data_IF_156289720301
#
_entry.id   IF_156289720301
#
_cell.length_a   1.000
_cell.length_b   1.000
_cell.length_c   1.000
_cell.angle_alpha   90.00
_cell.angle_beta   90.00
_cell.angle_gamma   90.00
#
_symmetry.space_group_name_H-M   'P 1'
#
loop_
_entity.id
_entity.type
_entity.pdbx_description
1 polymer ?
#
# COMPACT_ATOMS: atom_id res chain seq x y z
N UNK A 1 -2.48 -9.12 2.66
CA UNK A 1 -2.09 -7.97 3.52
C UNK A 1 -0.50 -8.36 3.29
N UNK A 2 0.63 -7.59 2.93
CA UNK A 2 1.95 -7.36 3.22
C UNK A 2 2.16 -6.42 4.36
N UNK A 3 2.74 -7.07 5.14
CA UNK A 3 3.74 -6.22 6.44
C UNK A 3 5.28 -6.65 6.33
N UNK A 4 5.81 -5.03 5.85
CA UNK A 4 7.21 -5.14 5.31
C UNK A 4 7.49 -6.54 3.80
N UNK A 5 8.13 -7.63 4.78
CA UNK A 5 8.20 -8.69 3.32
C UNK A 5 7.37 -9.79 3.86
N UNK A 6 6.53 -9.97 4.88
CA UNK A 6 5.72 -10.78 5.48
C UNK A 6 4.42 -11.27 4.35
N UNK A 7 3.87 -11.84 4.09
CA UNK A 7 3.00 -12.21 2.78
C UNK A 7 1.95 -13.14 3.39
N UNK A 8 0.35 -12.31 3.94
CA UNK A 8 -0.67 -12.34 4.96
C UNK A 8 -1.91 -13.04 3.86
N UNK A 9 -2.23 -14.27 4.14
CA UNK A 9 -3.45 -14.23 3.03
C UNK A 9 -4.64 -13.51 3.94
N UNK A 10 -5.50 -13.11 3.54
CA UNK A 10 -6.31 -12.09 4.35
C UNK A 10 -7.71 -12.62 3.74
N UNK A 11 -9.25 -13.17 4.06
CA UNK A 11 -10.60 -13.04 3.90
C UNK A 11 -11.26 -12.24 4.41
N UNK A 12 -12.70 -12.24 3.36
CA UNK A 12 -13.47 -11.41 3.81
C UNK A 12 -13.90 -11.87 5.34
N UNK A 13 -13.83 -10.49 6.34
CA UNK A 13 -14.09 -10.47 7.66
C UNK A 13 -12.73 -10.37 8.43
N UNK A 14 -11.49 -11.09 7.82
CA UNK A 14 -10.34 -10.89 8.94
C UNK A 14 -10.07 -9.23 9.15
N UNK A 15 -9.21 -9.06 9.73
CA UNK A 15 -8.45 -7.82 9.97
C UNK A 15 -6.73 -7.83 9.86
N UNK A 16 -6.09 -7.18 9.97
CA UNK A 16 -4.56 -7.22 9.85
C UNK A 16 -4.17 -5.93 10.59
N UNK A 17 -2.94 -6.29 11.67
CA UNK A 17 -2.32 -5.47 12.92
C UNK A 17 -1.34 -5.16 12.58
N UNK A 18 -1.41 -3.16 11.46
CA UNK A 18 -0.24 -3.25 12.04
C UNK A 18 0.48 -2.37 12.65
N UNK A 19 1.68 -2.97 13.13
CA UNK A 19 2.75 -2.34 14.17
C UNK A 19 3.37 -1.06 13.82
N UNK A 20 3.41 -0.36 14.90
CA UNK A 20 4.19 1.36 14.46
C UNK A 20 5.84 0.90 13.90
N UNK A 21 5.99 1.69 12.63
CA UNK A 21 7.46 1.35 12.03
C UNK A 21 6.97 -0.02 11.33
N UNK A 22 6.06 -0.32 10.55
CA UNK A 22 6.05 -1.44 9.36
C UNK A 22 5.58 -1.00 8.28
N UNK A 23 6.22 -1.13 7.17
CA UNK A 23 5.65 -1.14 6.39
C UNK A 23 4.27 -2.00 5.93
N UNK A 24 3.23 -1.63 5.26
CA UNK A 24 2.09 -2.40 4.60
C UNK A 24 2.05 -2.06 3.41
N UNK A 25 1.77 -2.91 2.60
CA UNK A 25 0.52 -2.72 1.21
C UNK A 25 0.04 -4.08 1.19
N UNK A 26 -1.20 -3.55 0.42
CA UNK A 26 -2.35 -4.62 0.14
C UNK A 26 -2.78 -4.72 -1.91
N UNK A 27 -2.44 -5.97 -2.31
CA UNK A 27 -2.34 -6.99 -3.15
C UNK A 27 -3.76 -7.37 -3.04
N UNK A 28 -4.71 -6.82 -4.53
CA UNK A 28 -6.00 -8.00 -4.50
C UNK A 28 -5.49 -9.44 -4.69
N UNK A 29 -6.12 -10.65 -4.63
CA UNK A 29 -5.62 -11.33 -5.52
C UNK A 29 -6.53 -11.20 -7.00
N UNK A 30 -5.92 -11.61 -8.45
CA UNK A 30 -6.82 -11.47 -9.43
C UNK A 30 -8.12 -12.40 -9.88
N UNK A 31 -8.88 -11.59 -10.02
CA UNK A 31 -10.15 -11.65 -10.13
C UNK A 31 -11.28 -11.38 -8.81
N UNK A 32 -10.61 -10.99 -7.96
CA UNK A 32 -11.37 -10.44 -6.73
C UNK A 32 -11.55 -9.18 -6.36
N UNK A 33 -12.91 -8.67 -6.41
CA UNK A 33 -13.00 -7.09 -5.69
C UNK A 33 -12.05 -7.26 -4.42
N UNK A 34 -11.98 -6.09 -4.13
CA UNK A 34 -11.34 -6.01 -2.59
C UNK A 34 -11.50 -4.61 -1.81
N UNK A 35 -12.27 -4.68 -1.03
CA UNK A 35 -12.76 -3.78 -0.19
C UNK A 35 -12.13 -3.81 0.89
N UNK A 36 -11.61 -2.79 2.10
CA UNK A 36 -10.98 -2.40 3.10
C UNK A 36 -11.19 -1.23 3.63
N UNK A 37 -11.50 -1.34 4.93
CA UNK A 37 -11.26 0.02 6.15
C UNK A 37 -9.76 0.21 6.76
N UNK A 38 -9.67 1.25 7.06
CA UNK A 38 -8.17 1.94 6.80
C UNK A 38 -9.02 2.45 8.67
N UNK A 39 -8.51 1.61 10.15
CA UNK A 39 -8.16 2.74 11.04
C UNK A 39 -7.25 2.97 11.91
N UNK A 40 -6.73 4.05 11.78
CA UNK A 40 -5.86 5.33 12.39
C UNK A 40 -5.65 5.14 14.02
N UNK A 41 -5.93 5.21 14.78
CA UNK A 41 -5.52 5.66 15.91
C UNK A 41 -5.25 7.04 16.50
N UNK A 42 -5.66 7.97 16.68
CA UNK A 42 -4.67 9.28 17.04
C UNK A 42 -4.24 8.87 18.94
N UNK A 43 -3.18 9.02 19.09
CA UNK A 43 -2.87 8.78 20.01
C UNK A 43 -1.96 9.90 20.97
N UNK A 44 -2.59 9.70 22.47
CA UNK A 44 -2.32 11.23 23.27
C UNK A 44 -0.97 11.74 22.98
N UNK A 45 -0.94 12.54 22.39
CA UNK A 45 0.65 13.85 22.09
C UNK A 45 1.40 13.25 21.11
N UNK A 46 0.30 12.32 20.06
CA UNK A 46 1.19 11.67 18.75
C UNK A 46 -0.47 11.58 18.03
N UNK A 47 -0.72 12.50 17.16
CA UNK A 47 -2.00 12.54 16.64
C UNK A 47 -1.44 12.26 15.10
N UNK A 48 -2.45 11.03 14.23
CA UNK A 48 -2.11 10.51 13.05
C UNK A 48 -2.77 11.79 12.23
N UNK A 49 -1.53 13.00 11.58
CA UNK A 49 -1.83 13.88 10.73
C UNK A 49 -0.80 13.81 9.63
N UNK A 50 -2.10 14.38 8.34
CA UNK A 50 -0.58 14.68 7.11
C UNK A 50 0.66 14.49 7.40
N UNK A 51 1.40 15.56 8.24
CA UNK A 51 2.48 15.97 8.59
C UNK A 51 2.85 14.97 9.26
N UNK A 52 2.36 14.12 10.22
CA UNK A 52 3.33 12.85 10.50
C UNK A 52 3.70 11.31 9.61
N UNK A 53 2.97 11.51 8.67
CA UNK A 53 2.83 10.64 7.65
C UNK A 53 4.85 10.95 6.94
N UNK A 54 5.20 9.57 7.13
CA UNK A 54 6.75 9.51 6.57
C UNK A 54 6.71 8.05 5.47
N UNK A 55 7.79 8.34 4.43
CA UNK A 55 7.67 7.24 3.66
C UNK A 55 8.99 7.14 3.96
N UNK A 56 9.35 5.36 3.54
CA UNK A 56 10.67 4.46 3.51
C UNK A 56 11.23 4.83 2.35
N UNK A 57 12.50 5.47 2.14
CA UNK A 57 13.64 6.08 1.51
C UNK A 57 13.26 5.14 -0.15
N UNK A 58 13.17 3.21 0.40
CA UNK A 58 13.38 2.32 -1.15
C UNK A 58 11.56 2.67 -1.67
N UNK A 59 11.33 3.08 -1.28
CA UNK A 59 9.70 3.65 -2.04
C UNK A 59 9.20 4.88 -2.17
N UNK A 60 9.93 5.89 -2.09
CA UNK A 60 9.92 7.28 -2.11
C UNK A 60 9.35 7.41 -3.73
N UNK A 61 10.07 6.65 -4.19
CA UNK A 61 9.60 6.81 -5.48
C UNK A 61 8.25 6.91 -6.30
N UNK A 62 7.48 5.98 -5.45
CA UNK A 62 5.97 5.63 -5.95
C UNK A 62 5.64 7.54 -5.42
N UNK A 63 6.21 8.58 -4.75
CA UNK A 63 5.39 9.63 -4.94
C UNK A 63 6.04 10.82 -5.94
N UNK A 64 6.15 10.23 -6.76
CA UNK A 64 6.82 11.17 -7.98
C UNK A 64 5.50 10.86 -8.98
N UNK A 65 4.91 12.30 -8.95
CA UNK A 65 3.59 12.51 -10.27
C UNK A 65 4.10 11.87 -11.84
N UNK A 66 5.16 12.16 -11.86
CA UNK A 66 5.72 11.24 -13.32
C UNK A 66 6.60 10.15 -13.37
N UNK A 67 5.86 8.83 -12.40
CA UNK A 67 6.54 7.81 -11.99
C UNK A 67 5.84 6.79 -13.04
N UNK A 68 6.84 6.42 -14.00
CA UNK A 68 6.32 5.08 -15.30
C UNK A 68 5.92 4.01 -14.14
N UNK A 69 4.61 3.15 -13.28
CA UNK A 69 4.52 2.13 -13.04
C UNK A 69 4.79 1.20 -14.12
N UNK A 70 4.01 1.07 -15.00
CA UNK A 70 3.76 0.12 -15.86
C UNK A 70 4.58 0.74 -17.65
N UNK A 71 5.57 -0.45 -17.93
CA UNK A 71 6.07 0.12 -19.35
C UNK A 71 5.41 -0.23 -20.37
N UNK A 72 6.24 0.91 -21.22
CA UNK A 72 5.10 1.74 -22.18
C UNK A 72 4.25 0.90 -23.12
N UNK A 73 3.45 0.33 -22.75
CA UNK A 73 2.44 -0.50 -24.02
C UNK A 73 2.89 0.01 -25.08
N UNK A 74 4.14 -0.45 -26.02
CA UNK A 74 3.91 -0.10 -27.47
C UNK A 74 2.48 -1.02 -28.04
N UNK A 75 1.61 0.01 -28.20
CA UNK A 75 0.33 0.02 -28.92
C UNK A 75 0.48 -0.27 -30.41
N UNK A 76 0.93 -0.94 -30.80
CA UNK A 76 0.89 -1.18 -32.59
C UNK A 76 2.53 -1.31 -33.11
N UNK A 77 2.77 -2.26 -32.70
CA UNK A 77 4.05 -3.11 -33.34
C UNK A 77 3.21 -4.04 -34.48
N UNK A 78 2.90 -3.51 -35.74
CA UNK A 78 2.22 -4.38 -36.72
C UNK A 78 2.74 -5.04 -37.33
N UNK A 79 1.88 -5.86 -36.91
CA UNK A 79 1.71 -7.47 -37.72
C UNK A 79 0.87 -6.83 -38.92
#
# INVERSE_FOLDING_TARGET
SILDDDAHIVKNGDTTLIEPNRTHSQAAAPGYAMYYIWMIPHLPNDRWLPTTRYYRKEHKWLLDDNVKIWPELKLGDEK
#
